data_IF_030672233228
#
_entry.id   IF_030672233228
#
_cell.length_a   1.000
_cell.length_b   1.000
_cell.length_c   1.000
_cell.angle_alpha   90.00
_cell.angle_beta   90.00
_cell.angle_gamma   90.00
#
_symmetry.space_group_name_H-M   'P 1'
#
loop_
_entity.id
_entity.type
_entity.pdbx_description
1 polymer ?
#
# COMPACT_ATOMS: atom_id res chain seq x y z
N UNK A 1 5.46 -1.36 13.45
CA UNK A 1 4.95 0.22 13.45
C UNK A 1 3.98 0.40 12.51
N UNK A 2 3.30 1.47 12.02
CA UNK A 2 2.22 1.65 11.65
C UNK A 2 1.81 2.79 10.67
N UNK A 3 1.19 3.44 9.48
CA UNK A 3 0.89 4.36 9.38
C UNK A 3 -0.59 4.75 9.05
N UNK A 4 -1.25 6.21 9.26
CA UNK A 4 -2.57 5.98 9.21
C UNK A 4 -2.84 5.86 7.59
N UNK A 5 -4.34 5.11 7.45
CA UNK A 5 -4.74 4.56 6.15
C UNK A 5 -3.37 3.53 5.37
N UNK A 6 -2.46 3.27 6.03
CA UNK A 6 -1.19 2.61 5.22
C UNK A 6 -0.57 3.63 4.39
N UNK A 7 -0.66 4.96 4.69
CA UNK A 7 0.03 5.70 3.89
C UNK A 7 2.03 5.23 4.21
N UNK A 8 2.24 5.61 2.45
CA UNK A 8 3.60 5.40 2.35
C UNK A 8 3.91 4.91 1.06
N UNK A 9 5.64 5.31 0.14
CA UNK A 9 5.70 4.84 -0.85
C UNK A 9 5.30 3.51 -1.15
N UNK A 10 5.28 3.22 -2.59
CA UNK A 10 5.32 1.76 -3.04
C UNK A 10 3.67 1.31 -2.50
N UNK A 11 3.75 0.40 -2.15
CA UNK A 11 2.95 -0.88 -1.46
C UNK A 11 1.91 0.29 -0.67
N UNK A 12 2.69 0.76 0.35
CA UNK A 12 2.61 1.34 1.78
C UNK A 12 3.02 0.74 3.23
N UNK A 13 2.30 1.16 4.34
CA UNK A 13 2.58 0.17 5.17
C UNK A 13 1.32 -0.34 5.99
N UNK A 14 1.92 -0.87 6.91
CA UNK A 14 0.67 -1.69 7.82
C UNK A 14 -0.50 -0.36 8.19
N UNK A 15 -1.56 -0.83 7.41
CA UNK A 15 -2.36 0.59 8.23
C UNK A 15 -3.21 0.73 9.53
N UNK A 16 -2.86 1.51 10.20
CA UNK A 16 -3.03 1.94 11.91
C UNK A 16 -4.44 1.12 12.08
N UNK A 17 -5.41 1.68 11.56
CA UNK A 17 -6.70 1.53 12.13
C UNK A 17 -7.26 0.22 11.47
N UNK A 18 -6.19 -0.75 10.85
CA UNK A 18 -6.54 -1.99 10.90
C UNK A 18 -5.91 -2.49 12.06
N UNK A 19 -5.06 -2.32 12.39
CA UNK A 19 -4.25 -2.79 13.60
C UNK A 19 -5.13 -2.63 14.95
N UNK A 20 -5.37 -1.04 15.23
CA UNK A 20 -6.23 -1.00 16.37
C UNK A 20 -7.84 -1.62 16.06
N UNK A 21 -8.25 -2.24 15.29
CA UNK A 21 -9.41 -3.00 15.09
C UNK A 21 -9.01 -4.54 15.49
N UNK A 22 -8.07 -4.97 15.13
CA UNK A 22 -7.71 -6.01 15.67
C UNK A 22 -7.51 -6.19 17.12
N UNK A 23 -6.60 -5.49 17.50
CA UNK A 23 -5.54 -5.55 18.63
C UNK A 23 -7.29 -5.45 19.91
N UNK A 24 -8.12 -4.85 19.62
CA UNK A 24 -9.43 -4.16 20.61
C UNK A 24 -8.80 -3.74 22.06
N UNK A 25 -7.63 -3.17 21.70
CA UNK A 25 -7.18 -2.80 23.21
C UNK A 25 -8.03 -1.47 23.47
N UNK A 26 -8.33 -1.53 24.65
CA UNK A 26 -8.94 0.06 25.48
C UNK A 26 -7.86 1.07 25.43
N UNK A 27 -6.63 0.91 25.25
CA UNK A 27 -6.09 2.14 25.47
C UNK A 27 -5.64 2.95 24.42
N UNK A 28 -6.11 2.07 23.35
CA UNK A 28 -6.19 2.81 21.64
C UNK A 28 -7.48 3.26 21.44
N UNK A 29 -7.63 4.72 21.04
CA UNK A 29 -9.15 5.15 20.39
C UNK A 29 -9.06 5.44 19.14
N UNK A 30 -10.02 4.77 18.35
CA UNK A 30 -10.16 4.07 17.06
C UNK A 30 -11.24 5.19 16.33
N UNK A 31 -11.97 6.56 17.01
CA UNK A 31 -12.37 7.65 16.54
C UNK A 31 -11.87 8.91 16.59
N UNK A 32 -10.59 8.92 17.09
CA UNK A 32 -9.69 10.16 16.63
C UNK A 32 -8.73 9.62 14.96
N UNK A 33 -8.69 8.16 14.67
CA UNK A 33 -7.80 8.12 13.93
C UNK A 33 -8.67 8.14 12.24
N UNK A 34 -10.28 8.36 12.86
CA UNK A 34 -11.02 8.29 12.00
C UNK A 34 -11.09 9.49 11.49
N UNK A 35 -11.33 10.82 12.42
CA UNK A 35 -11.40 11.77 12.25
C UNK A 35 -10.56 12.66 11.65
N UNK A 36 -9.17 11.66 12.06
CA UNK A 36 -7.87 12.51 11.04
C UNK A 36 -7.90 12.18 9.41
N UNK A 37 -8.31 10.25 9.50
CA UNK A 37 -8.55 10.40 7.89
C UNK A 37 -9.82 11.41 7.19
N UNK A 38 -10.80 11.60 7.83
CA UNK A 38 -11.89 12.29 7.16
C UNK A 38 -11.10 13.63 6.95
N UNK A 39 -10.25 14.39 7.40
CA UNK A 39 -9.96 15.82 7.93
C UNK A 39 -8.75 15.91 7.13
N UNK A 40 -8.30 14.90 6.91
CA UNK A 40 -6.63 15.04 6.28
C UNK A 40 -6.12 13.93 5.28
N UNK A 41 -6.69 12.52 5.54
CA UNK A 41 -5.82 11.60 4.85
C UNK A 41 -7.20 11.48 3.18
N UNK A 42 -8.63 11.40 2.68
CA UNK A 42 -9.26 11.56 2.30
C UNK A 42 -8.66 12.54 1.03
N UNK A 43 -8.49 13.80 0.81
CA UNK A 43 -7.76 14.71 0.03
C UNK A 43 -6.48 14.46 0.46
N UNK A 44 -5.67 13.90 0.77
CA UNK A 44 -4.37 13.81 0.26
C UNK A 44 -4.22 12.18 -0.51
N UNK A 45 -5.25 11.16 -0.47
CA UNK A 45 -5.15 10.36 -1.30
C UNK A 45 -5.58 10.73 -2.47
N UNK A 46 -6.08 11.75 -2.96
CA UNK A 46 -6.49 12.13 -4.80
C UNK A 46 -5.73 12.52 -5.43
N UNK A 47 -4.29 13.16 -4.46
CA UNK A 47 -3.53 13.70 -4.88
C UNK A 47 -2.15 12.71 -5.02
N UNK A 48 -2.16 11.77 -4.15
CA UNK A 48 -1.13 10.96 -4.11
C UNK A 48 -1.71 9.41 -4.69
N UNK A 49 -0.70 9.33 -5.41
CA UNK A 49 -1.02 7.53 -6.09
C UNK A 49 -0.01 6.67 -5.12
N UNK A 50 -0.27 6.39 -4.02
CA UNK A 50 0.62 5.57 -3.19
C UNK A 50 -0.37 4.32 -2.69
N UNK A 51 0.25 3.52 -2.32
CA UNK A 51 -0.38 2.16 -1.65
C UNK A 51 -0.32 1.10 -2.67
N UNK A 52 -1.17 -0.22 -2.16
CA UNK A 52 -1.36 -1.15 -2.93
C UNK A 52 -1.75 -1.33 -4.39
N UNK A 53 -0.83 -2.44 -5.03
CA UNK A 53 -1.11 -2.83 -6.38
C UNK A 53 -0.68 -4.19 -6.83
N UNK A 54 -1.33 -4.54 -7.96
CA UNK A 54 -0.90 -5.78 -8.34
C UNK A 54 0.50 -6.20 -8.56
N UNK A 55 0.80 -4.94 -9.28
CA UNK A 55 2.93 -4.78 -9.48
C UNK A 55 3.16 -4.90 -8.12
N UNK A 56 2.83 -4.30 -7.12
CA UNK A 56 3.90 -4.22 -5.90
C UNK A 56 3.63 -5.40 -5.24
N UNK A 57 2.55 -6.18 -5.39
CA UNK A 57 2.00 -7.56 -4.64
C UNK A 57 3.17 -8.58 -5.58
N UNK A 58 3.29 -8.68 -6.45
CA UNK A 58 3.96 -9.32 -7.37
C UNK A 58 5.45 -9.22 -6.96
N UNK A 59 6.08 -8.08 -7.26
CA UNK A 59 7.48 -7.84 -6.88
C UNK A 59 8.07 -8.00 -5.19
N UNK A 60 6.74 -7.92 -4.10
CA UNK A 60 6.77 -7.92 -3.21
C UNK A 60 7.00 -9.91 -2.76
N UNK A 61 5.84 -10.59 -3.58
CA UNK A 61 5.88 -11.95 -3.38
C UNK A 61 7.12 -13.01 -3.73
N UNK A 62 7.97 -12.31 -4.97
CA UNK A 62 9.23 -12.59 -5.42
C UNK A 62 10.50 -12.15 -4.91
N UNK A 63 10.14 -11.09 -3.85
CA UNK A 63 11.05 -10.50 -2.82
C UNK A 63 12.17 -9.88 -4.02
N UNK A 64 11.48 -9.60 -4.98
CA UNK A 64 12.15 -8.31 -6.09
C UNK A 64 11.91 -6.87 -5.36
N UNK A 65 13.18 -5.92 -6.04
CA UNK A 65 12.98 -4.66 -5.28
C UNK A 65 12.16 -4.02 -6.20
N UNK A 66 11.02 -3.15 -5.31
CA UNK A 66 9.94 -2.29 -5.73
C UNK A 66 10.02 -1.33 -6.84
N UNK A 67 11.09 -1.41 -7.68
CA UNK A 67 11.26 -0.49 -8.82
C UNK A 67 10.70 -0.60 -10.16
N UNK A 68 10.57 -1.95 -9.97
CA UNK A 68 9.80 -2.80 -11.21
C UNK A 68 8.24 -2.57 -11.47
N UNK A 69 7.72 -2.62 -10.18
CA UNK A 69 6.48 -2.33 -9.85
C UNK A 69 5.91 -1.02 -9.88
N UNK A 70 7.05 -0.38 -9.29
CA UNK A 70 7.01 1.58 -9.42
C UNK A 70 7.06 1.95 -10.92
N UNK A 71 7.72 1.27 -11.86
CA UNK A 71 7.51 1.38 -13.41
C UNK A 71 6.19 1.12 -13.68
N UNK A 72 5.64 -0.13 -13.54
CA UNK A 72 4.46 -0.27 -14.03
C UNK A 72 3.43 0.28 -13.63
N UNK A 73 3.22 0.95 -12.68
CA UNK A 73 2.40 1.82 -11.64
C UNK A 73 2.21 3.10 -12.58
N UNK A 74 3.77 3.56 -12.55
CA UNK A 74 3.79 5.16 -13.64
C UNK A 74 3.02 4.79 -14.73
N UNK A 75 3.36 3.66 -15.70
CA UNK A 75 2.53 3.43 -17.26
C UNK A 75 1.41 3.34 -16.94
N UNK A 76 0.63 2.65 -16.34
CA UNK A 76 -0.81 2.25 -16.39
C UNK A 76 -0.35 0.87 -16.27
N UNK A 77 0.45 -0.22 -16.53
CA UNK A 77 0.47 -1.57 -17.07
C UNK A 77 -0.21 -2.30 -16.23
N UNK A 78 -1.34 -2.44 -16.70
CA UNK A 78 -2.43 -3.85 -16.09
C UNK A 78 -1.93 -5.21 -17.08
N UNK A 79 -1.08 -5.65 -18.02
CA UNK A 79 -0.62 -6.93 -18.72
C UNK A 79 0.10 -7.39 -17.31
N UNK A 80 -0.68 -7.98 -15.84
CA UNK A 80 0.09 -8.27 -14.68
C UNK A 80 0.77 -9.42 -15.26
N UNK A 81 -0.04 -10.48 -15.93
CA UNK A 81 0.38 -11.85 -15.92
C UNK A 81 1.61 -12.37 -16.70
N UNK A 82 2.17 -10.77 -17.92
CA UNK A 82 3.25 -10.58 -18.26
C UNK A 82 4.12 -10.33 -17.83
N UNK A 83 3.95 -9.01 -16.56
CA UNK A 83 4.77 -8.81 -15.65
C UNK A 83 4.91 -9.68 -15.01
N UNK A 84 4.25 -10.44 -14.20
CA UNK A 84 4.76 -11.85 -13.14
C UNK A 84 5.67 -12.48 -13.98
N UNK A 85 5.01 -13.04 -14.96
CA UNK A 85 6.36 -14.16 -16.06
C UNK A 85 7.54 -13.13 -16.45
N UNK A 86 7.94 -12.05 -16.72
CA UNK A 86 9.17 -11.54 -16.57
C UNK A 86 9.75 -10.96 -15.59
N UNK A 87 8.69 -11.06 -14.51
CA UNK A 87 10.33 -10.72 -13.69
C UNK A 87 10.33 -12.66 -12.85
N UNK A 88 9.52 -13.64 -12.90
CA UNK A 88 9.44 -14.85 -12.25
C UNK A 88 10.80 -15.17 -13.24
N UNK A 89 11.10 -15.14 -14.33
CA UNK A 89 12.33 -15.30 -15.42
C UNK A 89 13.62 -14.84 -15.06
N UNK A 90 13.79 -13.72 -14.42
CA UNK A 90 15.06 -13.00 -14.16
C UNK A 90 16.31 -13.52 -13.14
N UNK A 91 15.59 -14.58 -12.11
CA UNK A 91 16.63 -15.59 -11.37
C UNK A 91 17.07 -16.52 -12.30
#
# INVERSE_FOLDING_TARGET
DVTVSGLGRGAGNCPLELLLGFLKNPKYKQMPVLEFIENYIVDLEKKLDWGYSIPYMITGQLNEHPRAAMKARDEGDTKYREFFKNISFME
#
